data_IF_676030635848
#
_entry.id   IF_676030635848
#
_cell.length_a   1.000
_cell.length_b   1.000
_cell.length_c   1.000
_cell.angle_alpha   90.00
_cell.angle_beta   90.00
_cell.angle_gamma   90.00
#
_symmetry.space_group_name_H-M   'P 1'
#
loop_
_entity.id
_entity.type
_entity.pdbx_description
1 polymer ?
#
# COMPACT_ATOMS: atom_id res chain seq x y z
N UNK A 1 22.39 -15.08 -10.80
CA UNK A 1 21.30 -14.43 -10.06
C UNK A 1 21.75 -14.50 -8.69
N UNK A 2 22.68 -13.66 -8.00
CA UNK A 2 22.72 -13.69 -7.21
C UNK A 2 21.66 -12.88 -6.33
N UNK A 3 21.16 -13.67 -4.90
CA UNK A 3 20.45 -13.29 -3.99
C UNK A 3 20.33 -12.15 -3.79
N UNK A 4 19.24 -10.70 -3.65
CA UNK A 4 19.25 -9.67 -2.98
C UNK A 4 20.44 -10.35 -1.19
N UNK A 5 21.29 -8.92 -0.29
CA UNK A 5 21.72 -9.43 0.37
C UNK A 5 20.21 -9.57 1.55
N UNK A 6 20.80 -10.34 2.38
CA UNK A 6 19.62 -10.10 4.23
C UNK A 6 19.66 -8.76 4.37
N UNK A 7 18.12 -8.17 4.02
CA UNK A 7 17.29 -6.84 5.23
C UNK A 7 18.76 -6.36 5.99
N UNK A 8 19.22 -5.77 6.43
CA UNK A 8 19.98 -5.38 7.76
C UNK A 8 19.30 -3.71 8.12
N UNK A 9 18.54 -3.82 8.42
CA UNK A 9 17.67 -2.29 9.33
C UNK A 9 18.58 -1.65 9.90
N UNK A 10 20.05 -1.07 9.44
CA UNK A 10 21.50 -0.12 9.61
C UNK A 10 21.30 0.74 8.50
N UNK A 11 20.78 0.58 7.44
CA UNK A 11 20.44 1.55 6.81
C UNK A 11 19.31 2.06 6.18
N UNK A 12 18.38 2.30 7.64
CA UNK A 12 16.82 2.70 7.29
C UNK A 12 17.03 4.53 7.75
N UNK A 13 15.92 5.09 6.65
CA UNK A 13 16.45 6.15 6.30
C UNK A 13 14.97 6.97 6.71
N UNK A 14 13.87 5.64 6.38
CA UNK A 14 12.45 6.05 6.44
C UNK A 14 11.67 4.93 7.26
N UNK A 15 10.53 5.35 7.37
CA UNK A 15 9.58 4.37 8.15
C UNK A 15 8.53 3.90 6.62
N UNK A 16 7.84 2.98 6.91
CA UNK A 16 6.50 2.72 5.92
C UNK A 16 5.61 1.97 7.17
N UNK A 17 4.11 1.74 6.69
CA UNK A 17 3.17 1.07 7.13
C UNK A 17 2.16 0.45 6.83
N UNK A 18 2.14 -0.61 6.86
CA UNK A 18 1.33 -1.94 6.34
C UNK A 18 -0.20 -2.30 7.20
N UNK A 19 -1.34 -1.36 6.60
CA UNK A 19 -2.38 -1.00 7.57
C UNK A 19 -3.25 -2.18 7.44
N UNK A 20 -4.27 -2.76 8.32
CA UNK A 20 -5.11 -3.61 8.04
C UNK A 20 -6.49 -3.16 8.51
N UNK A 21 -7.11 -3.65 7.70
CA UNK A 21 -8.72 -3.09 8.07
C UNK A 21 -10.04 -4.31 8.02
N UNK A 22 -8.83 -5.49 8.90
CA UNK A 22 -9.40 -6.79 8.62
C UNK A 22 -9.38 -7.87 7.58
N UNK A 23 -10.51 -7.19 6.72
CA UNK A 23 -9.90 -8.35 5.31
C UNK A 23 -9.37 -7.24 3.93
N UNK A 24 -8.89 -6.14 4.43
CA UNK A 24 -8.35 -5.08 3.05
C UNK A 24 -7.09 -5.28 3.86
N UNK A 25 -5.85 -4.44 2.97
CA UNK A 25 -4.57 -3.86 3.40
C UNK A 25 -4.23 -3.39 2.05
N UNK A 26 -3.50 -1.54 3.07
CA UNK A 26 -2.93 -1.10 2.16
C UNK A 26 -1.49 -0.55 2.45
N UNK A 27 -0.83 0.49 1.97
CA UNK A 27 0.45 0.61 2.50
C UNK A 27 0.44 2.31 2.32
N UNK A 28 1.07 2.67 3.47
CA UNK A 28 1.07 4.34 4.20
C UNK A 28 2.75 4.59 4.57
N UNK A 29 2.47 5.72 3.70
CA UNK A 29 4.36 6.49 4.21
C UNK A 29 4.33 8.01 4.17
N UNK A 30 5.02 8.65 4.27
CA UNK A 30 5.20 10.20 4.45
C UNK A 30 5.25 10.68 3.32
N UNK A 31 4.38 11.36 3.15
CA UNK A 31 4.38 12.25 1.51
C UNK A 31 5.58 13.05 1.56
N UNK A 32 6.47 13.49 2.32
CA UNK A 32 7.50 14.18 2.38
C UNK A 32 8.82 13.09 1.75
N UNK A 33 8.41 12.13 1.52
CA UNK A 33 9.38 11.03 1.10
C UNK A 33 9.14 10.36 -0.20
N UNK A 34 7.89 11.22 -0.83
CA UNK A 34 7.73 10.86 -2.36
C UNK A 34 7.68 11.65 -3.14
N UNK A 35 9.01 11.85 -4.11
CA UNK A 35 9.10 12.48 -5.46
C UNK A 35 8.49 13.31 -6.02
N UNK A 36 7.82 14.45 -5.93
CA UNK A 36 6.51 14.97 -7.21
C UNK A 36 6.57 14.22 -8.65
N UNK A 37 8.22 13.75 -8.86
CA UNK A 37 8.45 13.99 -10.55
C UNK A 37 7.86 12.63 -11.01
N UNK A 38 8.31 11.51 -9.45
CA UNK A 38 7.87 10.16 -9.89
C UNK A 38 6.27 9.84 -9.59
N UNK A 39 5.97 10.73 -8.60
CA UNK A 39 4.34 10.53 -8.15
C UNK A 39 3.87 11.61 -8.18
N UNK A 40 3.10 12.13 -9.34
CA UNK A 40 2.75 13.50 -9.28
C UNK A 40 1.43 13.90 -8.80
N UNK A 41 0.61 12.49 -8.22
CA UNK A 41 -0.93 12.29 -7.82
C UNK A 41 -0.76 13.27 -6.02
N UNK A 42 0.67 12.93 -5.37
CA UNK A 42 0.53 13.65 -4.01
C UNK A 42 0.14 15.41 -4.05
N UNK A 43 0.21 16.11 -5.38
CA UNK A 43 -0.47 17.19 -5.78
C UNK A 43 -1.51 17.17 -4.99
N UNK A 44 -2.64 15.92 -4.68
CA UNK A 44 -3.95 16.29 -5.25
C UNK A 44 -4.24 16.36 -3.21
N UNK A 45 -3.05 15.98 -2.66
CA UNK A 45 -2.94 15.78 -1.10
C UNK A 45 -2.71 17.11 -0.55
N UNK A 46 -2.64 18.55 -1.03
CA UNK A 46 -1.61 19.52 0.05
C UNK A 46 -1.16 19.64 0.90
N UNK A 47 -2.21 19.28 1.85
CA UNK A 47 -2.53 19.06 3.58
C UNK A 47 -1.76 18.11 4.39
N UNK A 48 -1.65 17.06 2.96
CA UNK A 48 -1.55 15.54 3.89
C UNK A 48 -0.09 15.66 4.37
N UNK A 49 0.24 14.83 5.66
CA UNK A 49 1.36 14.00 6.05
C UNK A 49 2.19 13.13 5.67
N UNK A 50 0.91 12.36 5.67
CA UNK A 50 1.23 10.80 5.06
C UNK A 50 -0.40 10.63 3.99
N UNK A 51 0.06 9.51 2.77
CA UNK A 51 -0.31 9.24 2.23
C UNK A 51 -0.43 7.58 2.63
N UNK A 52 -1.71 7.19 2.15
CA UNK A 52 -2.03 5.62 2.43
C UNK A 52 -2.72 5.21 1.20
N UNK A 53 -2.38 4.26 0.79
CA UNK A 53 -2.60 3.57 -0.61
C UNK A 53 -2.49 2.00 -0.97
N UNK A 54 -4.36 1.81 -1.35
CA UNK A 54 -4.88 0.62 -1.47
C UNK A 54 -5.44 0.01 -2.64
N UNK A 55 -4.79 -0.77 -3.49
CA UNK A 55 -5.20 -1.27 -4.45
C UNK A 55 -6.71 -2.52 -4.76
N UNK A 56 -7.18 -1.94 -5.79
CA UNK A 56 -8.52 -3.13 -5.59
C UNK A 56 -9.34 -2.99 -7.07
N UNK A 57 -10.50 -3.40 -6.89
CA UNK A 57 -11.59 -3.76 -7.64
C UNK A 57 -12.33 -3.00 -7.09
N UNK A 58 -12.56 -1.74 -8.32
CA UNK A 58 -13.79 -0.59 -8.40
C UNK A 58 -14.76 -0.54 -7.58
N UNK A 59 -15.68 -1.71 -8.03
CA UNK A 59 -16.70 -2.23 -7.74
C UNK A 59 -16.66 -3.03 -5.96
N UNK A 60 -16.03 -3.41 -5.90
CA UNK A 60 -15.14 -3.93 -4.55
C UNK A 60 -15.24 -3.38 -3.52
N UNK A 61 -14.96 -1.93 -3.97
CA UNK A 61 -14.62 -0.68 -2.53
C UNK A 61 -15.81 -0.16 -2.95
N UNK A 62 -17.03 0.05 -3.46
CA UNK A 62 -18.44 0.45 -3.38
C UNK A 62 -19.29 -0.44 -2.95
N UNK A 63 -19.00 -1.79 -2.80
CA UNK A 63 -19.42 -2.93 -2.00
C UNK A 63 -19.53 -3.12 -0.88
N UNK A 64 -18.31 -3.03 -0.09
CA UNK A 64 -17.89 -3.14 1.08
C UNK A 64 -18.85 -3.00 2.25
N UNK A 65 -20.22 -2.06 1.92
CA UNK A 65 -21.76 -2.31 2.70
C UNK A 65 -22.49 -3.09 2.71
N UNK A 66 -21.84 -4.35 1.59
CA UNK A 66 -23.18 -5.36 0.99
C UNK A 66 -22.71 -6.96 1.18
N UNK A 67 -22.07 -6.94 2.15
CA UNK A 67 -22.39 -8.29 2.60
C UNK A 67 -21.45 -9.26 1.98
N UNK A 68 -20.64 -9.93 2.54
CA UNK A 68 -19.58 -11.26 2.07
C UNK A 68 -20.51 -12.03 0.87
N UNK A 69 -21.47 -12.07 0.50
CA UNK A 69 -21.95 -12.90 -0.92
C UNK A 69 -22.12 -11.41 -2.35
N UNK A 70 -22.14 -10.58 -2.04
CA UNK A 70 -21.89 -10.03 -3.18
C UNK A 70 -20.45 -9.60 -3.02
N UNK A 71 -19.69 -9.09 -2.45
CA UNK A 71 -17.90 -8.83 -2.27
C UNK A 71 -17.19 -10.11 -3.48
N UNK A 72 -17.69 -11.26 -3.72
CA UNK A 72 -17.95 -12.86 -4.36
C UNK A 72 -18.24 -12.11 -5.89
N UNK A 73 -19.20 -11.73 -5.82
CA UNK A 73 -19.64 -11.64 -6.80
C UNK A 73 -19.08 -10.30 -8.11
N UNK A 74 -18.52 -9.51 -7.23
CA UNK A 74 -17.66 -8.15 -7.79
C UNK A 74 -17.03 -8.43 -8.44
N UNK A 75 -16.08 -9.28 -7.51
CA UNK A 75 -14.85 -10.20 -7.72
C UNK A 75 -14.49 -10.90 -8.91
N UNK A 76 -15.52 -11.16 -9.15
CA UNK A 76 -15.46 -12.30 -10.56
C UNK A 76 -15.84 -11.46 -12.19
N UNK A 77 -16.41 -10.45 -11.65
CA UNK A 77 -16.94 -9.28 -13.18
C UNK A 77 -16.72 -8.37 -13.57
N UNK A 78 -15.77 -7.37 -12.29
CA UNK A 78 -15.09 -6.05 -12.56
C UNK A 78 -13.72 -6.67 -13.85
N UNK A 79 -14.04 -4.89 -14.61
CA UNK A 79 -12.76 -5.30 -15.63
C UNK A 79 -11.48 -4.08 -15.31
N UNK A 80 -11.37 -3.06 -14.80
CA UNK A 80 -10.85 -1.84 -13.73
C UNK A 80 -10.36 -2.19 -12.59
N UNK A 81 -9.10 -2.23 -12.55
CA UNK A 81 -8.34 -1.95 -10.80
C UNK A 81 -8.34 -0.23 -10.95
N UNK A 82 -8.23 -0.28 -9.55
CA UNK A 82 -8.08 1.40 -9.13
C UNK A 82 -7.06 0.92 -7.69
N UNK A 83 -6.54 2.27 -8.17
CA UNK A 83 -5.59 2.69 -6.61
C UNK A 83 -6.44 3.82 -5.96
N UNK A 84 -7.05 3.76 -4.46
CA UNK A 84 -7.36 4.01 -3.29
C UNK A 84 -6.17 5.00 -2.68
N UNK A 85 -5.96 6.68 -2.69
CA UNK A 85 -4.88 6.97 -1.85
C UNK A 85 -5.99 8.01 -1.09
N UNK A 86 -5.68 7.81 0.47
CA UNK A 86 -5.64 8.42 1.27
C UNK A 86 -4.98 9.47 2.12
N UNK A 87 -5.06 11.02 1.74
CA UNK A 87 -4.22 11.81 2.85
C UNK A 87 -4.75 12.24 4.20
N UNK A 88 -3.72 12.40 4.61
CA UNK A 88 -3.75 12.35 6.38
C UNK A 88 -2.90 13.17 7.26
N UNK A 89 -3.32 13.49 8.48
CA UNK A 89 -2.01 14.67 8.93
C UNK A 89 -1.97 13.85 10.64
N UNK A 90 -1.47 13.79 11.20
CA UNK A 90 -1.43 13.31 12.69
C UNK A 90 -0.53 11.93 12.59
N UNK A 91 -0.48 10.97 13.49
CA UNK A 91 0.38 9.77 13.37
C UNK A 91 -0.31 8.37 12.65
N UNK A 92 0.38 8.01 12.08
CA UNK A 92 -0.32 6.86 10.87
C UNK A 92 -1.91 5.51 12.20
N UNK A 93 -0.82 5.32 13.49
CA UNK A 93 -1.76 4.69 14.44
C UNK A 93 -2.57 5.45 15.18
N UNK A 94 -2.92 7.11 15.14
CA UNK A 94 -3.65 7.58 15.96
C UNK A 94 -5.03 7.72 14.83
N UNK A 95 -4.65 7.58 13.17
CA UNK A 95 -5.56 7.88 12.42
C UNK A 95 -6.05 6.70 12.22
N UNK A 96 -5.54 5.27 11.87
CA UNK A 96 -6.01 3.97 12.02
C UNK A 96 -6.25 2.90 13.29
N UNK A 97 -6.87 4.11 13.83
CA UNK A 97 -7.35 3.64 15.40
C UNK A 97 -8.22 2.22 15.34
N UNK A 98 -8.11 1.38 15.60
CA UNK A 98 -8.83 0.22 15.87
C UNK A 98 -8.46 -0.48 14.93
N UNK A 99 -7.55 -0.64 13.89
CA UNK A 99 -6.94 -1.20 12.91
C UNK A 99 -5.57 -1.86 13.23
N UNK A 100 -5.04 -2.77 12.73
CA UNK A 100 -3.81 -3.23 13.29
C UNK A 100 -3.04 -2.95 11.97
N UNK A 101 -1.78 -1.79 12.73
CA UNK A 101 -0.53 -1.38 11.80
C UNK A 101 0.26 -1.67 12.09
N UNK A 102 1.39 -2.24 11.15
CA UNK A 102 3.32 -2.62 11.22
C UNK A 102 3.95 -1.61 10.45
N UNK A 103 4.58 -0.91 11.72
CA UNK A 103 5.71 0.10 11.23
C UNK A 103 7.19 -0.82 10.67
N UNK A 104 7.99 -0.76 9.20
CA UNK A 104 8.83 -1.20 9.05
C UNK A 104 9.62 -0.23 8.64
N UNK A 105 11.27 -0.28 8.95
CA UNK A 105 12.49 0.49 8.92
C UNK A 105 12.68 0.25 7.01
N UNK A 106 12.38 1.14 6.87
CA UNK A 106 13.61 1.36 5.18
C UNK A 106 14.29 1.96 4.60
N UNK A 107 14.91 1.43 4.29
CA UNK A 107 16.00 1.72 3.40
C UNK A 107 15.87 2.97 2.10
N UNK A 108 16.91 3.94 2.07
CA UNK A 108 16.52 5.01 1.11
C UNK A 108 16.54 4.02 -0.35
N UNK A 109 17.22 3.27 -0.75
CA UNK A 109 16.79 2.48 -1.92
C UNK A 109 15.13 1.44 -1.94
N UNK A 110 15.34 1.24 -0.92
CA UNK A 110 13.91 0.34 -0.74
C UNK A 110 12.66 1.25 -0.94
N UNK A 111 12.58 2.59 -0.09
CA UNK A 111 11.81 3.70 -0.37
C UNK A 111 11.56 4.42 -2.02
N UNK A 112 13.01 4.01 -2.80
CA UNK A 112 12.60 4.72 -4.11
C UNK A 112 12.17 3.54 -5.22
N UNK A 113 12.74 2.02 -4.65
CA UNK A 113 11.55 0.98 -5.44
C UNK A 113 10.35 1.16 -4.82
N UNK A 114 9.97 1.45 -3.56
CA UNK A 114 8.73 1.44 -3.30
C UNK A 114 8.31 2.20 -4.35
N UNK A 115 8.63 3.76 -3.98
CA UNK A 115 7.77 4.83 -4.86
C UNK A 115 7.60 4.55 -6.19
N UNK A 116 9.10 3.81 -6.98
CA UNK A 116 8.51 3.50 -8.40
C UNK A 116 7.35 2.43 -8.84
N UNK A 117 7.23 1.41 -7.67
CA UNK A 117 6.63 0.61 -7.67
C UNK A 117 4.56 1.25 -7.74
N UNK A 118 4.68 1.87 -7.14
CA UNK A 118 3.15 2.82 -6.76
C UNK A 118 3.59 3.71 -7.55
N UNK A 119 4.12 3.82 -8.34
CA UNK A 119 4.25 5.40 -9.82
C UNK A 119 3.63 4.00 -10.83
N UNK A 120 4.20 2.90 -10.96
CA UNK A 120 3.83 1.85 -11.72
C UNK A 120 2.49 1.56 -12.17
N UNK A 121 2.24 1.51 -11.09
CA UNK A 121 0.60 1.07 -10.20
C UNK A 121 -0.45 1.96 -10.56
N UNK A 122 -0.33 3.20 -11.32
CA UNK A 122 -1.24 4.72 -11.75
C UNK A 122 -1.42 4.01 -13.48
N UNK A 123 -2.83 4.39 -13.49
CA UNK A 123 -2.62 3.84 -15.32
C UNK A 123 -3.12 5.69 -15.72
N UNK A 124 -1.76 6.05 -16.25
CA UNK A 124 -1.57 7.51 -16.80
C UNK A 124 -2.06 7.49 -18.68
N UNK A 125 -2.19 8.87 -18.87
CA UNK A 125 -2.81 8.45 -20.03
C UNK A 125 -0.94 9.37 -20.79
N UNK A 126 -0.07 9.50 -20.20
CA UNK A 126 1.20 9.75 -20.43
C UNK A 126 2.44 9.89 -19.79
N UNK A 127 3.35 9.72 -19.95
CA UNK A 127 4.44 9.61 -19.22
C UNK A 127 4.57 11.21 -18.54
N UNK A 128 4.75 11.11 -17.25
CA UNK A 128 4.47 12.55 -16.46
C UNK A 128 3.18 13.00 -15.88
N UNK A 129 2.18 12.79 -16.88
CA UNK A 129 1.08 13.31 -16.48
C UNK A 129 0.29 12.12 -15.26
N UNK A 130 -0.48 13.17 -14.39
CA UNK A 130 -1.17 12.29 -13.28
C UNK A 130 -1.95 12.13 -13.79
N UNK A 131 -2.29 10.72 -12.96
CA UNK A 131 -3.81 9.74 -13.26
C UNK A 131 -5.04 10.63 -13.10
N UNK A 132 -6.24 10.33 -14.05
CA UNK A 132 -7.35 11.19 -13.48
C UNK A 132 -7.97 10.98 -12.45
N UNK A 133 -8.45 11.73 -11.90
CA UNK A 133 -8.82 11.24 -9.91
C UNK A 133 -10.37 11.55 -10.53
N UNK A 134 -10.67 10.52 -9.39
CA UNK A 134 -12.31 10.80 -8.65
C UNK A 134 -12.36 10.90 -7.16
N UNK A 135 -13.42 11.14 -6.68
CA UNK A 135 -13.65 11.43 -5.56
C UNK A 135 -13.51 10.16 -4.53
N UNK A 136 -12.96 9.88 -3.98
CA UNK A 136 -12.23 8.40 -3.30
C UNK A 136 -13.64 8.07 -1.91
N UNK A 137 -13.98 7.17 -1.14
CA UNK A 137 -14.43 6.91 -0.08
C UNK A 137 -14.72 7.89 1.10
N UNK A 138 -13.77 8.66 1.67
CA UNK A 138 -13.64 9.52 2.47
C UNK A 138 -13.00 11.01 1.54
N UNK A 139 -13.81 12.27 2.59
CA UNK A 139 -14.10 13.40 1.64
C UNK A 139 -12.11 14.08 1.17
N UNK A 140 -11.25 13.27 2.00
CA UNK A 140 -9.62 13.45 2.20
C UNK A 140 -9.01 12.54 1.29
N UNK A 141 -9.74 11.71 0.39
CA UNK A 141 -8.83 10.68 -0.48
C UNK A 141 -9.61 10.55 -2.01
N UNK A 142 -8.72 10.04 -2.93
CA UNK A 142 -9.15 9.83 -4.14
C UNK A 142 -9.34 8.66 -4.44
N UNK A 143 -9.87 8.36 -5.91
CA UNK A 143 -9.69 6.85 -6.48
C UNK A 143 -9.14 7.13 -7.89
N UNK A 144 -7.79 6.46 -8.58
CA UNK A 144 -7.03 6.48 -9.66
C UNK A 144 -7.29 5.36 -10.15
N UNK A 145 -7.75 5.74 -12.11
CA UNK A 145 -7.00 3.91 -13.11
C UNK A 145 -5.82 3.44 -12.20
N UNK A 146 -6.13 2.10 -11.93
CA UNK A 146 -4.53 1.38 -12.06
C UNK A 146 -4.32 0.23 -12.72
N UNK A 147 -3.20 -0.44 -13.37
CA UNK A 147 -3.02 -1.11 -14.34
C UNK A 147 -3.00 -2.49 -13.11
N UNK A 148 -3.26 -3.22 -13.88
CA UNK A 148 -3.05 -4.91 -13.63
C UNK A 148 -4.26 -5.18 -13.79
N UNK A 149 -5.11 -6.77 -13.45
CA UNK A 149 -5.96 -7.09 -13.46
C UNK A 149 -6.53 -7.49 -11.79
N UNK A 150 -7.44 -7.40 -11.58
CA UNK A 150 -8.29 -8.21 -10.41
C UNK A 150 -8.41 -8.99 -10.42
N UNK A 151 -8.20 -10.07 -9.55
CA UNK A 151 -8.82 -11.49 -9.26
C UNK A 151 -8.66 -12.14 -8.05
N UNK A 152 -9.16 -13.25 -7.89
CA UNK A 152 -9.19 -13.67 -6.39
C UNK A 152 -7.64 -13.75 -5.73
N UNK A 153 -6.16 -14.46 -6.78
CA UNK A 153 -5.27 -14.22 -6.60
C UNK A 153 -4.12 -13.23 -6.71
N UNK A 154 -4.80 -12.14 -7.13
CA UNK A 154 -4.10 -10.94 -7.21
C UNK A 154 -5.34 -9.79 -6.84
N UNK A 155 -4.91 -9.70 -5.12
CA UNK A 155 -5.94 -8.57 -4.76
C UNK A 155 -5.28 -7.65 -3.94
N UNK A 156 -5.77 -6.84 -3.03
CA UNK A 156 -4.77 -5.92 -2.45
C UNK A 156 -4.05 -6.12 -1.21
N UNK A 157 -4.18 -7.58 -0.89
CA UNK A 157 -3.52 -8.32 0.03
C UNK A 157 -2.01 -8.60 -0.77
N UNK A 158 -2.17 -9.26 -1.98
CA UNK A 158 -1.08 -9.89 -2.54
C UNK A 158 -0.55 -8.57 -3.47
N UNK A 159 -0.89 -7.50 -3.58
CA UNK A 159 -0.78 -6.29 -4.44
C UNK A 159 0.25 -5.26 -2.78
N UNK A 160 -0.44 -5.42 -1.53
CA UNK A 160 0.56 -5.00 -0.43
C UNK A 160 1.93 -5.75 -0.62
N UNK A 161 1.87 -7.36 -0.63
CA UNK A 161 3.03 -7.89 -0.66
C UNK A 161 4.17 -7.73 -1.97
N UNK A 162 3.18 -7.53 -3.05
CA UNK A 162 4.35 -7.07 -4.29
C UNK A 162 5.08 -5.71 -4.20
N UNK A 163 4.62 -4.68 -3.67
CA UNK A 163 4.55 -3.34 -2.83
C UNK A 163 6.17 -3.71 -1.45
N UNK A 164 6.03 -4.46 -1.05
CA UNK A 164 6.49 -4.93 0.08
C UNK A 164 8.14 -5.45 -0.30
N UNK A 165 7.99 -6.72 -1.53
CA UNK A 165 8.47 -7.26 -2.27
C UNK A 165 9.66 -5.86 -3.35
N UNK A 166 9.27 -5.57 -3.63
CA UNK A 166 9.84 -4.30 -4.13
C UNK A 166 10.57 -3.13 -3.31
N UNK A 167 10.18 -2.78 -2.31
CA UNK A 167 11.22 -2.46 -1.24
C UNK A 167 12.29 -3.04 -0.46
N UNK A 168 12.50 -4.12 -1.38
CA UNK A 168 13.72 -5.08 -1.05
C UNK A 168 12.98 -6.33 0.47
N UNK A 169 12.05 -6.46 0.99
CA UNK A 169 11.39 -6.88 2.30
C UNK A 169 11.73 -8.75 1.56
N UNK A 170 11.78 -9.39 1.89
CA UNK A 170 11.60 -10.99 1.96
C UNK A 170 10.54 -11.34 1.98
N UNK A 171 9.61 -11.00 1.44
CA UNK A 171 8.28 -11.63 1.61
C UNK A 171 7.93 -12.15 0.06
N UNK A 172 6.56 -13.63 0.47
CA UNK A 172 6.04 -13.98 -0.69
C UNK A 172 4.83 -13.91 -1.34
N UNK A 173 4.45 -12.71 -2.37
CA UNK A 173 3.39 -12.02 -3.05
C UNK A 173 2.07 -13.47 -2.89
N UNK A 174 3.03 -14.56 -3.46
CA UNK A 174 2.04 -15.76 -4.05
C UNK A 174 1.19 -16.51 -3.07
N UNK A 175 1.47 -16.42 -1.41
CA UNK A 175 0.95 -16.98 -0.37
C UNK A 175 0.21 -16.12 0.43
N UNK A 176 0.32 -14.67 0.13
CA UNK A 176 -0.28 -13.05 0.16
C UNK A 176 -1.81 -12.65 -0.09
N UNK A 177 -2.59 -14.20 -0.25
CA UNK A 177 -3.83 -13.61 -0.40
C UNK A 177 -4.96 -13.51 0.55
N UNK A 178 -4.27 -13.24 1.49
CA UNK A 178 -5.48 -12.65 2.71
C UNK A 178 -4.90 -11.98 3.61
N UNK A 179 -5.25 -10.71 4.13
CA UNK A 179 -4.95 -9.61 4.97
C UNK A 179 -3.88 -10.39 6.67
N UNK A 180 -4.72 -11.56 6.87
CA UNK A 180 -3.72 -11.92 8.05
C UNK A 180 -2.72 -12.49 7.41
N UNK A 181 -2.29 -13.30 6.42
CA UNK A 181 -1.31 -13.65 5.68
C UNK A 181 -0.06 -12.51 5.28
N UNK A 182 -0.30 -11.14 4.63
CA UNK A 182 0.28 -10.12 4.70
C UNK A 182 0.88 -9.60 5.90
N UNK A 183 0.15 -9.51 6.57
CA UNK A 183 0.41 -8.82 8.12
C UNK A 183 1.72 -9.82 8.82
N UNK A 184 1.20 -11.13 8.84
CA UNK A 184 2.25 -12.09 9.67
C UNK A 184 3.32 -11.67 8.93
N UNK A 185 3.45 -11.31 7.49
CA UNK A 185 4.57 -11.65 7.08
C UNK A 185 5.51 -10.49 6.99
N UNK A 186 4.39 -9.09 7.58
CA UNK A 186 5.30 -7.35 7.76
C UNK A 186 5.78 -7.58 9.48
N UNK A 187 4.95 -8.10 9.65
CA UNK A 187 4.99 -8.31 11.12
C UNK A 187 6.75 -9.38 11.68
N UNK A 188 7.36 -9.65 10.90
CA UNK A 188 8.65 -10.43 10.85
C UNK A 188 10.18 -9.91 10.72
N UNK A 189 9.60 -8.08 10.42
CA UNK A 189 10.23 -7.34 10.10
C UNK A 189 9.91 -5.71 11.10
N UNK A 190 8.82 -5.98 11.50
CA UNK A 190 8.65 -4.87 12.48
C UNK A 190 9.42 -4.49 13.48
N UNK A 191 10.01 -3.22 13.68
CA UNK A 191 10.67 -2.30 14.62
C UNK A 191 10.63 -2.09 15.64
N UNK A 192 8.87 -2.26 16.23
CA UNK A 192 8.45 -2.59 17.79
C UNK A 192 8.60 -4.35 18.36
N UNK A 193 9.22 -5.09 17.17
CA UNK A 193 9.71 -6.57 18.31
C UNK A 193 11.01 -6.59 18.31
N UNK A 194 12.02 -6.05 17.55
CA UNK A 194 13.28 -5.94 17.68
C UNK A 194 14.40 -4.90 18.87
N UNK A 195 13.19 -4.31 19.47
CA UNK A 195 13.76 -3.72 21.27
C UNK A 195 14.20 -4.94 21.70
N UNK A 196 14.66 -5.84 21.89
CA UNK A 196 15.11 -6.51 22.54
C UNK A 196 16.57 -5.79 23.05
N UNK A 197 16.43 -4.97 23.74
CA UNK A 197 17.73 -4.10 24.46
C UNK A 197 18.42 -5.24 25.08
N UNK A 198 19.26 -6.05 25.28
CA UNK A 198 20.24 -6.41 25.96
C UNK A 198 20.96 -5.74 27.47
N UNK A 199 20.20 -5.86 28.47
CA UNK A 199 20.82 -5.18 29.16
C UNK A 199 21.05 -6.41 30.55
#
# INVERSE_FOLDING_TARGET
MESPPPWTGAEATGSIFVVNYGWHTGIALRKADIAQSILPEVRDFPDAEFLEFGWGDWDYYQAADAGVGMALKAAFWSSRSVLHAIGFKGTVQEYFQGGEVVELALSEEGLEQLVLFLADTFERGGPGLPAPASPGLYVNSRFYPAKGKFHIFRNCNTWVAEALQSAGFPVNPSSAITARNVIEQAKRFNIGTNRTVTR
#
